data_IF_104603850659
#
_entry.id   IF_104603850659
#
_cell.length_a   1.000
_cell.length_b   1.000
_cell.length_c   1.000
_cell.angle_alpha   90.00
_cell.angle_beta   90.00
_cell.angle_gamma   90.00
#
_symmetry.space_group_name_H-M   'P 1'
#
loop_
_entity.id
_entity.type
_entity.pdbx_description
1 polymer ?
#
# COMPACT_ATOMS: atom_id res chain seq x y z
N UNK A 1 -6.62 30.09 46.35
CA UNK A 1 -8.09 30.31 45.20
C UNK A 1 -7.35 31.48 44.69
N UNK A 2 -6.96 32.47 44.39
CA UNK A 2 -6.92 33.48 44.06
C UNK A 2 -5.91 33.53 43.04
N UNK A 3 -4.59 32.95 43.43
CA UNK A 3 -3.42 33.15 42.80
C UNK A 3 -3.52 31.89 41.42
N UNK A 4 -4.66 30.88 41.37
CA UNK A 4 -4.77 30.33 40.63
C UNK A 4 -5.72 30.30 39.40
N UNK A 5 -6.34 31.96 39.79
CA UNK A 5 -7.24 32.33 38.59
C UNK A 5 -6.33 33.56 38.39
N UNK A 6 -5.22 33.93 38.98
CA UNK A 6 -4.66 35.00 38.30
C UNK A 6 -3.78 34.55 37.26
N UNK A 7 -3.65 33.04 36.63
CA UNK A 7 -2.26 32.33 35.98
C UNK A 7 -3.13 31.64 35.07
N UNK A 8 -4.35 31.36 34.90
CA UNK A 8 -5.76 30.73 34.31
C UNK A 8 -5.09 31.49 32.74
N UNK A 9 -5.64 32.82 32.74
CA UNK A 9 -5.53 33.88 31.21
C UNK A 9 -4.29 32.99 30.93
N UNK A 10 -3.14 32.93 31.13
CA UNK A 10 -1.75 33.18 30.64
C UNK A 10 -1.83 31.83 30.58
N UNK A 11 -2.22 30.53 30.91
CA UNK A 11 -2.41 28.97 31.02
C UNK A 11 -2.90 29.08 29.37
N UNK A 12 -4.09 29.78 29.80
CA UNK A 12 -4.74 29.53 28.33
C UNK A 12 -4.14 29.93 26.80
N UNK A 13 -3.90 31.20 26.91
CA UNK A 13 -2.73 32.13 25.97
C UNK A 13 -1.54 31.46 25.42
N UNK A 14 -0.52 30.57 26.46
CA UNK A 14 0.26 29.56 26.18
C UNK A 14 -0.14 28.20 25.27
N UNK A 15 -1.41 27.33 25.63
CA UNK A 15 -2.11 26.45 25.14
C UNK A 15 -2.05 26.78 23.94
N UNK A 16 -2.85 28.16 23.44
CA UNK A 16 -3.00 28.74 22.26
C UNK A 16 -1.85 28.93 21.20
N UNK A 17 -0.96 29.50 21.53
CA UNK A 17 0.03 30.42 21.16
C UNK A 17 1.51 28.99 20.56
N UNK A 18 1.34 27.88 21.29
CA UNK A 18 2.08 27.10 21.30
C UNK A 18 1.88 26.19 20.09
N UNK A 19 1.03 25.64 19.62
CA UNK A 19 -0.07 25.20 18.36
C UNK A 19 0.28 26.14 17.15
N UNK A 20 -0.20 27.60 17.66
CA UNK A 20 -0.04 28.30 16.37
C UNK A 20 1.77 28.79 15.70
N UNK A 21 2.47 28.64 16.78
CA UNK A 21 4.18 29.01 16.56
C UNK A 21 4.59 28.06 15.80
N UNK A 22 4.11 26.55 16.42
CA UNK A 22 4.30 25.54 15.86
C UNK A 22 3.84 25.36 14.20
N UNK A 23 2.57 25.54 14.19
CA UNK A 23 1.89 25.54 12.79
C UNK A 23 2.87 26.36 11.78
N UNK A 24 3.18 27.76 12.30
CA UNK A 24 3.96 28.73 11.49
C UNK A 24 4.99 28.03 11.14
N UNK A 25 5.83 27.89 11.95
CA UNK A 25 7.28 27.16 12.04
C UNK A 25 7.26 26.24 11.15
N UNK A 26 6.32 25.11 11.14
CA UNK A 26 6.27 24.01 10.59
C UNK A 26 5.68 24.43 8.47
N UNK A 27 4.91 25.45 8.61
CA UNK A 27 4.65 25.99 7.09
C UNK A 27 5.89 26.66 6.26
N UNK A 28 6.89 27.33 7.76
CA UNK A 28 8.14 28.08 6.86
C UNK A 28 9.04 26.82 6.14
N UNK A 29 9.17 26.10 7.28
CA UNK A 29 10.15 24.93 6.62
C UNK A 29 9.40 24.00 5.59
N UNK A 30 8.58 24.17 4.90
CA UNK A 30 8.01 23.59 3.84
C UNK A 30 8.25 24.40 2.49
N UNK A 31 8.75 25.73 3.03
CA UNK A 31 9.41 26.20 1.70
C UNK A 31 10.47 25.85 1.16
N UNK A 32 11.22 25.21 0.82
CA UNK A 32 12.27 25.20 -0.21
C UNK A 32 12.54 25.38 -1.57
N UNK A 33 12.68 26.06 -2.19
CA UNK A 33 13.26 26.31 -3.66
C UNK A 33 13.88 25.21 -4.55
N UNK A 34 14.48 23.89 -3.48
CA UNK A 34 14.88 23.27 -4.79
C UNK A 34 14.06 22.31 -4.04
N UNK A 35 13.14 22.00 -3.67
CA UNK A 35 12.32 21.25 -3.62
C UNK A 35 11.41 21.48 -4.67
N UNK A 36 10.70 20.17 -5.28
CA UNK A 36 9.15 19.81 -6.42
C UNK A 36 8.59 21.28 -5.74
N UNK A 37 7.32 21.61 -6.43
CA UNK A 37 6.35 22.28 -6.19
C UNK A 37 5.11 21.05 -5.04
N UNK A 38 4.53 21.84 -4.55
CA UNK A 38 3.59 21.07 -3.58
C UNK A 38 3.55 21.40 -2.23
N UNK A 39 2.73 20.76 -1.32
CA UNK A 39 2.39 20.64 -0.32
C UNK A 39 2.41 19.30 0.87
N UNK A 40 3.38 19.95 1.74
CA UNK A 40 3.28 18.88 2.93
C UNK A 40 2.37 18.16 3.99
N UNK A 41 0.75 19.28 3.67
CA UNK A 41 -0.47 19.01 4.35
C UNK A 41 -0.40 19.12 6.14
N UNK A 42 -0.93 18.64 6.94
CA UNK A 42 -0.64 18.67 8.53
C UNK A 42 0.41 18.18 8.77
N UNK A 43 0.65 19.03 9.84
CA UNK A 43 1.92 18.28 10.67
C UNK A 43 1.52 16.96 11.19
N UNK A 44 2.54 15.91 11.05
CA UNK A 44 2.26 14.75 11.53
C UNK A 44 1.98 13.73 10.59
N UNK A 45 0.12 14.03 10.21
CA UNK A 45 -0.53 13.63 9.25
C UNK A 45 -0.21 13.72 8.26
N UNK A 46 0.81 14.64 7.47
CA UNK A 46 0.73 15.50 6.15
C UNK A 46 -0.32 14.80 5.07
N UNK A 47 -0.59 14.71 4.22
CA UNK A 47 -2.23 14.66 3.23
C UNK A 47 -2.72 13.12 3.05
N UNK A 48 -1.95 12.77 4.27
CA UNK A 48 -2.77 11.03 4.63
C UNK A 48 -4.08 10.82 4.43
N UNK A 49 -4.75 11.76 5.13
CA UNK A 49 -6.32 11.43 5.61
C UNK A 49 -7.06 11.81 4.34
N UNK A 50 -6.59 13.13 3.04
CA UNK A 50 -7.25 13.03 1.74
C UNK A 50 -6.83 12.32 1.11
N UNK A 51 -5.63 11.30 1.10
CA UNK A 51 -5.32 10.34 -0.08
C UNK A 51 -5.97 9.07 0.71
N UNK A 52 -6.25 8.82 2.06
CA UNK A 52 -6.99 7.72 2.64
C UNK A 52 -9.21 7.96 1.88
N UNK A 53 -8.97 8.99 1.89
CA UNK A 53 -10.66 9.47 1.89
C UNK A 53 -10.31 9.40 0.32
N UNK A 54 -9.60 9.58 -0.54
CA UNK A 54 -9.80 9.53 -2.09
C UNK A 54 -9.93 7.87 -2.26
N UNK A 55 -9.21 7.02 -1.43
CA UNK A 55 -8.50 5.74 -1.52
C UNK A 55 -10.22 4.91 -1.52
N UNK A 56 -10.94 5.57 -0.12
CA UNK A 56 -11.98 4.75 0.28
C UNK A 56 -13.62 5.15 -0.82
N UNK A 57 -13.33 6.28 -1.68
CA UNK A 57 -14.08 6.98 -2.58
C UNK A 57 -14.05 5.84 -3.77
N UNK A 58 -12.91 5.02 -3.58
CA UNK A 58 -12.89 4.31 -4.86
C UNK A 58 -12.33 4.94 -5.80
N UNK A 59 -11.30 5.56 -6.30
CA UNK A 59 -10.97 6.81 -7.10
C UNK A 59 -9.55 7.74 -6.38
N UNK A 60 -8.61 6.71 -5.79
CA UNK A 60 -7.15 6.92 -5.51
C UNK A 60 -6.71 8.39 -6.63
N UNK A 61 -6.92 7.81 -7.84
CA UNK A 61 -5.95 8.68 -8.48
C UNK A 61 -6.44 10.49 -8.71
N UNK A 62 -7.70 10.40 -8.28
CA UNK A 62 -8.39 11.96 -7.99
C UNK A 62 -6.92 12.47 -7.26
N UNK A 63 -6.72 11.99 -6.17
CA UNK A 63 -5.58 12.59 -4.89
C UNK A 63 -4.28 13.02 -6.43
N UNK A 64 -3.76 12.33 -7.18
CA UNK A 64 -2.80 12.75 -7.91
C UNK A 64 -3.34 13.38 -9.15
N UNK A 65 -4.26 13.54 -9.93
CA UNK A 65 -4.95 14.43 -10.89
C UNK A 65 -4.93 15.66 -10.46
N UNK A 66 -5.24 15.89 -9.15
CA UNK A 66 -5.63 17.31 -8.17
C UNK A 66 -4.55 17.85 -8.04
N UNK A 67 -3.40 17.33 -7.82
CA UNK A 67 -1.88 17.53 -7.45
C UNK A 67 -1.28 18.05 -8.85
N UNK A 68 -1.32 17.41 -9.64
CA UNK A 68 -0.66 17.35 -11.30
C UNK A 68 -1.42 18.49 -11.62
N UNK A 69 -2.78 19.19 -11.62
CA UNK A 69 -3.28 20.23 -12.38
C UNK A 69 -2.95 20.94 -11.37
N UNK A 70 -2.80 21.45 -10.16
CA UNK A 70 -2.42 22.10 -9.29
C UNK A 70 -1.32 22.87 -8.73
N UNK A 71 -0.11 21.82 -8.96
CA UNK A 71 1.50 22.15 -8.82
C UNK A 71 2.02 22.07 -10.59
N UNK A 72 2.75 20.54 -10.86
CA UNK A 72 3.19 20.25 -11.67
C UNK A 72 2.27 18.91 -12.91
N UNK A 73 2.49 18.52 -13.80
CA UNK A 73 2.18 17.68 -14.18
C UNK A 73 3.32 16.61 -14.49
N UNK A 74 4.53 16.81 -13.98
CA UNK A 74 5.47 15.70 -13.73
C UNK A 74 5.72 15.43 -12.55
N UNK A 75 6.19 16.24 -11.67
CA UNK A 75 6.38 16.16 -10.39
C UNK A 75 6.31 17.33 -9.10
N UNK A 76 5.78 16.72 -8.13
CA UNK A 76 5.44 17.38 -7.07
C UNK A 76 5.70 16.97 -5.69
N UNK A 77 5.65 17.74 -4.64
CA UNK A 77 5.86 17.07 -3.33
C UNK A 77 4.54 17.12 -2.66
N UNK A 78 4.72 15.63 -1.64
CA UNK A 78 3.36 15.81 -0.43
C UNK A 78 4.29 15.16 0.31
N UNK A 79 3.63 15.23 1.71
CA UNK A 79 3.73 13.94 2.78
C UNK A 79 2.75 13.02 3.02
N UNK A 80 2.87 12.04 2.75
CA UNK A 80 1.75 10.25 3.14
C UNK A 80 2.42 9.65 3.83
N UNK A 81 1.74 9.08 4.72
CA UNK A 81 2.00 7.44 5.43
C UNK A 81 3.59 8.13 5.94
N UNK A 82 3.51 9.11 7.06
CA UNK A 82 4.70 9.78 7.90
C UNK A 82 5.80 9.65 6.94
N UNK A 83 6.09 9.90 5.25
CA UNK A 83 6.89 9.88 4.54
C UNK A 83 7.08 11.05 3.61
N UNK A 84 7.74 12.37 3.97
CA UNK A 84 7.94 13.13 2.97
C UNK A 84 8.32 12.18 1.68
N UNK A 85 7.50 12.69 0.62
CA UNK A 85 7.84 12.19 -0.88
C UNK A 85 7.71 13.22 -1.95
N UNK A 86 8.47 13.12 -3.39
CA UNK A 86 8.66 13.22 -4.40
C UNK A 86 7.92 12.33 -5.56
N UNK A 87 6.50 12.51 -5.68
CA UNK A 87 5.99 11.98 -6.46
C UNK A 87 6.03 12.04 -8.19
N UNK A 88 6.58 11.37 -8.66
CA UNK A 88 6.89 11.54 -10.37
C UNK A 88 6.09 10.97 -11.06
N UNK A 89 5.69 11.64 -12.45
CA UNK A 89 4.24 11.10 -12.68
C UNK A 89 4.92 11.05 -14.26
N UNK A 90 3.93 10.06 -14.87
CA UNK A 90 4.10 9.82 -16.53
C UNK A 90 5.05 8.91 -16.65
N UNK A 91 5.14 8.17 -18.11
CA UNK A 91 6.40 8.05 -18.79
C UNK A 91 7.66 8.05 -18.42
N UNK A 92 8.21 9.46 -18.64
CA UNK A 92 9.49 10.09 -18.20
C UNK A 92 9.94 9.49 -16.39
N UNK A 93 9.17 10.11 -15.50
CA UNK A 93 9.19 9.55 -14.26
C UNK A 93 9.37 8.64 -14.09
N UNK A 94 8.31 7.15 -14.52
CA UNK A 94 8.58 6.52 -14.31
C UNK A 94 10.01 5.14 -15.25
N UNK A 95 10.74 5.99 -16.26
CA UNK A 95 11.21 5.50 -16.72
C UNK A 95 12.60 6.09 -16.03
N UNK A 96 12.84 6.96 -15.56
CA UNK A 96 14.02 7.73 -14.56
C UNK A 96 13.91 6.70 -13.53
N UNK A 97 13.25 6.29 -12.87
CA UNK A 97 12.81 5.65 -11.42
C UNK A 97 13.80 4.16 -11.58
N UNK A 98 12.70 3.19 -12.80
CA UNK A 98 12.99 2.23 -12.83
C UNK A 98 14.14 1.92 -13.61
N UNK A 99 14.94 3.06 -14.20
CA UNK A 99 16.42 2.55 -15.21
C UNK A 99 17.43 3.00 -13.99
N UNK A 100 17.11 3.61 -12.61
CA UNK A 100 18.04 4.28 -12.05
C UNK A 100 17.99 3.53 -10.58
N UNK A 101 16.94 2.13 -10.64
CA UNK A 101 17.09 1.49 -9.56
C UNK A 101 18.27 1.07 -9.18
N UNK A 102 18.45 0.34 -8.16
CA UNK A 102 20.42 0.10 -7.61
C UNK A 102 21.47 0.92 -7.71
N UNK A 103 20.93 1.51 -8.45
CA UNK A 103 21.89 3.20 -8.64
C UNK A 103 21.65 4.21 -7.66
N UNK A 104 20.84 5.02 -8.47
CA UNK A 104 20.08 6.53 -7.90
C UNK A 104 19.07 6.05 -6.82
N UNK A 105 17.90 5.17 -7.30
CA UNK A 105 16.83 5.05 -6.66
C UNK A 105 17.41 4.04 -6.01
N UNK A 106 16.80 3.74 -4.70
CA UNK A 106 16.44 2.45 -3.72
C UNK A 106 15.29 2.35 -3.39
N UNK A 107 14.50 0.71 -3.54
CA UNK A 107 13.05 0.63 -3.11
C UNK A 107 12.86 0.65 -1.83
N UNK A 108 11.90 1.65 -1.31
CA UNK A 108 11.70 1.55 -0.35
C UNK A 108 10.33 0.98 0.33
N UNK A 109 10.26 0.35 1.29
CA UNK A 109 8.89 0.12 1.73
C UNK A 109 8.32 0.48 2.77
N UNK A 110 6.87 1.20 3.01
CA UNK A 110 6.24 1.86 4.02
C UNK A 110 6.28 0.32 5.28
N UNK A 111 6.35 1.29 6.15
CA UNK A 111 6.35 0.41 7.74
C UNK A 111 5.15 -0.66 8.20
N UNK A 112 4.25 -0.09 7.59
CA UNK A 112 3.16 -1.07 7.37
C UNK A 112 3.02 -1.91 6.66
N UNK A 113 3.82 -1.66 5.59
CA UNK A 113 3.88 -2.90 4.71
C UNK A 113 4.87 -3.89 5.14
N UNK A 114 6.22 -3.60 5.97
CA UNK A 114 6.92 -4.06 6.25
C UNK A 114 6.75 -4.84 7.31
N UNK A 115 5.83 -4.81 8.17
CA UNK A 115 5.49 -5.09 9.48
C UNK A 115 4.50 -6.18 9.21
N UNK A 116 3.74 -6.08 8.05
CA UNK A 116 2.49 -7.12 7.62
C UNK A 116 2.97 -8.40 6.89
N UNK A 117 4.30 -7.80 6.27
CA UNK A 117 4.87 -8.68 5.12
C UNK A 117 5.89 -9.66 5.93
N UNK A 118 6.44 -8.80 6.61
CA UNK A 118 7.54 -9.50 7.04
C UNK A 118 6.94 -10.97 8.25
N UNK A 119 7.18 -11.90 7.91
CA UNK A 119 7.07 -12.71 8.33
C UNK A 119 8.60 -13.03 9.18
N UNK A 120 8.54 -12.93 10.40
CA UNK A 120 9.64 -12.89 11.72
C UNK A 120 11.07 -13.53 11.34
N UNK A 121 11.19 -14.16 10.18
CA UNK A 121 12.81 -15.59 10.31
C UNK A 121 13.23 -15.12 9.02
N UNK A 122 12.97 -14.71 7.53
CA UNK A 122 13.77 -14.86 6.25
C UNK A 122 13.59 -13.43 5.79
N UNK A 123 13.23 -12.18 6.11
CA UNK A 123 13.14 -11.17 5.89
C UNK A 123 14.12 -9.99 6.81
N UNK A 124 14.17 -10.53 8.02
CA UNK A 124 14.77 -9.31 8.71
C UNK A 124 16.66 -9.34 8.15
N UNK A 125 17.49 -10.21 7.90
CA UNK A 125 18.46 -10.29 7.28
C UNK A 125 18.29 -9.85 5.76
N UNK A 126 17.44 -9.23 4.84
CA UNK A 126 17.49 -8.63 3.71
C UNK A 126 16.48 -7.59 3.44
N UNK A 127 16.03 -7.30 4.45
CA UNK A 127 15.28 -5.95 4.99
C UNK A 127 15.52 -5.11 6.22
N UNK A 128 16.96 -5.05 6.81
CA UNK A 128 17.72 -4.44 7.54
C UNK A 128 18.77 -3.96 7.12
N UNK A 129 18.93 -4.35 5.50
CA UNK A 129 20.12 -3.83 4.79
C UNK A 129 19.54 -3.07 3.86
N UNK A 130 20.66 -1.62 3.57
CA UNK A 130 19.92 -0.86 2.27
C UNK A 130 19.13 -1.23 0.67
N UNK A 131 19.37 -2.69 0.90
CA UNK A 131 18.61 -3.35 -0.96
C UNK A 131 17.69 -4.55 -0.46
N UNK A 132 16.62 -4.15 -0.30
CA UNK A 132 15.35 -5.24 -0.25
C UNK A 132 15.80 -5.48 -1.96
N UNK A 133 16.13 -7.01 -2.43
CA UNK A 133 16.41 -7.82 -3.58
C UNK A 133 15.41 -8.64 -3.28
N UNK A 134 14.21 -8.51 -4.41
CA UNK A 134 13.24 -9.47 -4.88
C UNK A 134 13.36 -10.78 -4.21
N UNK A 135 13.35 -11.94 -4.25
CA UNK A 135 13.85 -13.11 -4.46
C UNK A 135 14.16 -13.61 -5.59
N UNK A 136 15.18 -13.87 -5.54
CA UNK A 136 16.22 -14.30 -7.35
C UNK A 136 15.41 -15.74 -8.39
N UNK A 137 14.14 -15.81 -7.24
CA UNK A 137 13.79 -17.17 -8.24
C UNK A 137 12.13 -16.39 -8.80
N UNK A 138 11.77 -15.35 -8.46
CA UNK A 138 10.61 -15.02 -9.24
C UNK A 138 11.09 -14.02 -10.85
N UNK A 139 12.04 -13.84 -11.02
CA UNK A 139 12.27 -13.37 -12.18
C UNK A 139 11.98 -14.74 -13.34
N UNK A 140 12.69 -15.60 -12.97
CA UNK A 140 13.10 -17.03 -13.51
C UNK A 140 11.69 -17.76 -14.15
N UNK A 141 10.62 -17.22 -12.45
CA UNK A 141 8.92 -18.20 -12.62
C UNK A 141 8.14 -17.26 -13.48
N UNK A 142 8.89 -16.12 -13.66
CA UNK A 142 7.69 -15.47 -15.26
C UNK A 142 8.38 -14.64 -16.16
N UNK A 143 9.77 -15.83 -17.04
CA UNK A 143 9.84 -15.67 -18.15
C UNK A 143 8.94 -16.17 -19.16
N UNK A 144 9.04 -15.61 -20.29
CA UNK A 144 8.01 -15.83 -21.25
C UNK A 144 8.05 -17.18 -21.70
N UNK A 145 9.41 -18.15 -20.99
CA UNK A 145 8.89 -19.16 -21.58
C UNK A 145 8.66 -20.66 -20.71
N UNK A 146 8.86 -19.57 -19.48
CA UNK A 146 7.90 -20.19 -17.62
C UNK A 146 6.06 -20.05 -18.35
N UNK A 147 6.00 -19.18 -18.76
CA UNK A 147 4.28 -18.29 -18.65
C UNK A 147 3.85 -19.45 -19.99
N UNK A 148 4.67 -19.86 -20.96
CA UNK A 148 4.11 -20.69 -22.08
C UNK A 148 3.42 -22.07 -21.24
N UNK A 149 3.72 -22.83 -20.31
CA UNK A 149 4.06 -23.66 -19.52
C UNK A 149 2.02 -23.60 -19.19
N UNK A 150 1.95 -22.83 -18.48
CA UNK A 150 1.00 -22.64 -17.78
C UNK A 150 -0.61 -21.79 -18.86
N UNK A 151 -0.14 -21.67 -20.38
CA UNK A 151 -1.42 -21.34 -21.23
C UNK A 151 -2.70 -22.33 -20.99
N UNK A 152 -2.18 -23.35 -20.97
CA UNK A 152 -3.53 -24.50 -21.22
C UNK A 152 -4.23 -24.20 -19.99
N UNK A 153 -3.56 -24.17 -18.70
CA UNK A 153 -4.45 -23.96 -17.26
C UNK A 153 -4.63 -22.76 -17.14
N UNK A 154 -4.30 -21.56 -17.91
CA UNK A 154 -5.43 -20.70 -17.95
C UNK A 154 -6.41 -20.37 -18.62
N UNK A 155 -6.32 -21.19 -19.86
CA UNK A 155 -7.20 -21.25 -20.99
C UNK A 155 -8.53 -22.32 -20.46
N UNK A 156 -8.14 -23.02 -19.89
CA UNK A 156 -9.23 -24.24 -19.12
C UNK A 156 -9.75 -23.50 -17.98
N UNK A 157 -8.86 -22.80 -17.19
CA UNK A 157 -9.96 -21.76 -16.08
C UNK A 157 -10.61 -20.49 -16.27
N UNK A 158 -10.13 -20.28 -17.21
CA UNK A 158 -10.96 -18.54 -18.19
C UNK A 158 -11.95 -19.30 -18.42
N UNK A 159 -12.06 -20.30 -19.13
CA UNK A 159 -13.09 -20.64 -19.91
C UNK A 159 -14.03 -21.34 -19.08
N UNK A 160 -14.17 -22.53 -17.72
CA UNK A 160 -14.83 -22.92 -16.65
C UNK A 160 -15.09 -21.37 -15.82
N UNK A 161 -14.53 -20.45 -15.99
CA UNK A 161 -14.58 -19.08 -14.66
C UNK A 161 -15.78 -18.56 -15.69
N UNK A 162 -15.51 -18.24 -16.81
CA UNK A 162 -16.27 -17.43 -17.77
C UNK A 162 -17.98 -18.06 -18.06
N UNK A 163 -17.55 -20.09 -18.11
CA UNK A 163 -19.16 -20.71 -18.08
C UNK A 163 -19.96 -20.40 -16.72
N UNK A 164 -19.33 -20.82 -15.81
CA UNK A 164 -20.08 -20.74 -14.64
C UNK A 164 -20.74 -19.08 -13.69
N UNK A 165 -19.59 -18.29 -14.20
CA UNK A 165 -19.99 -16.70 -13.10
C UNK A 165 -20.58 -16.09 -13.59
N UNK A 166 -20.02 -15.99 -15.68
CA UNK A 166 -20.53 -14.90 -16.81
C UNK A 166 -21.88 -15.28 -17.45
N UNK A 167 -22.06 -15.91 -17.93
CA UNK A 167 -22.49 -16.59 -19.29
C UNK A 167 -24.16 -16.85 -18.75
N UNK A 168 -24.14 -17.06 -17.08
CA UNK A 168 -25.40 -17.21 -17.10
C UNK A 168 -26.44 -16.22 -16.39
N UNK A 169 -25.33 -14.67 -16.76
CA UNK A 169 -25.79 -13.84 -16.18
C UNK A 169 -25.94 -12.86 -17.08
N UNK A 170 -27.37 -11.98 -17.15
CA UNK A 170 -27.29 -10.92 -18.13
C UNK A 170 -26.24 -9.58 -17.92
N UNK A 171 -26.00 -9.18 -16.54
CA UNK A 171 -25.32 -8.23 -15.87
C UNK A 171 -24.39 -9.03 -15.06
N UNK A 172 -22.91 -8.36 -14.64
CA UNK A 172 -21.96 -8.96 -14.05
C UNK A 172 -21.45 -7.79 -13.78
N UNK A 173 -20.81 -7.90 -12.18
CA UNK A 173 -19.71 -7.43 -11.20
C UNK A 173 -18.34 -7.78 -12.03
N UNK A 174 -17.66 -6.66 -13.10
CA UNK A 174 -16.24 -7.65 -13.81
C UNK A 174 -15.14 -7.70 -12.34
N UNK A 175 -15.11 -6.20 -11.78
CA UNK A 175 -13.80 -6.34 -10.75
C UNK A 175 -13.82 -7.37 -9.72
N UNK A 176 -15.28 -7.66 -8.81
CA UNK A 176 -15.09 -9.04 -8.33
C UNK A 176 -14.67 -10.37 -8.87
N UNK A 177 -15.61 -10.53 -9.74
CA UNK A 177 -15.43 -11.69 -10.85
C UNK A 177 -14.04 -11.96 -11.15
N UNK A 178 -13.23 -11.04 -11.30
CA UNK A 178 -11.78 -10.89 -12.04
C UNK A 178 -10.89 -10.78 -11.16
N UNK A 179 -11.18 -10.36 -9.84
CA UNK A 179 -10.39 -11.05 -8.66
C UNK A 179 -10.72 -12.00 -8.07
N UNK A 180 -11.74 -12.78 -7.76
CA UNK A 180 -11.65 -13.70 -8.12
C UNK A 180 -10.90 -14.98 -8.66
N UNK A 181 -10.98 -14.92 -10.16
CA UNK A 181 -10.14 -15.44 -10.98
C UNK A 181 -8.74 -16.09 -10.57
N UNK A 182 -8.26 -13.90 -11.03
CA UNK A 182 -6.95 -14.22 -10.44
C UNK A 182 -6.18 -15.09 -9.27
N UNK A 183 -7.07 -14.77 -8.39
CA UNK A 183 -6.67 -15.49 -7.11
C UNK A 183 -6.63 -16.74 -7.29
N UNK A 184 -7.77 -17.56 -7.45
CA UNK A 184 -7.90 -18.90 -8.34
C UNK A 184 -6.63 -19.38 -9.05
N UNK A 185 -6.15 -18.63 -9.85
CA UNK A 185 -5.33 -18.79 -11.10
C UNK A 185 -3.81 -18.93 -10.14
N UNK A 186 -3.25 -17.48 -9.30
CA UNK A 186 -2.20 -17.23 -9.13
C UNK A 186 -2.18 -18.85 -7.80
N UNK A 187 -2.98 -18.84 -7.29
CA UNK A 187 -3.44 -20.33 -6.29
C UNK A 187 -2.83 -21.85 -7.01
N UNK A 188 -3.58 -21.93 -8.36
CA UNK A 188 -3.04 -23.02 -9.35
C UNK A 188 -1.80 -22.87 -9.37
N UNK A 189 -1.32 -21.55 -9.95
CA UNK A 189 0.33 -21.96 -11.17
C UNK A 189 1.26 -22.19 -9.86
N UNK A 190 1.29 -21.26 -8.59
CA UNK A 190 1.91 -21.04 -7.88
C UNK A 190 2.38 -22.20 -6.53
N UNK A 191 1.04 -22.66 -6.07
CA UNK A 191 0.64 -23.56 -4.87
C UNK A 191 0.28 -25.44 -5.75
N UNK A 192 -0.16 -25.10 -6.80
CA UNK A 192 -0.39 -26.40 -7.22
C UNK A 192 -1.58 -26.60 -6.80
N UNK A 193 -2.66 -25.52 -5.97
CA UNK A 193 -3.92 -26.17 -5.32
C UNK A 193 -4.80 -25.41 -6.48
N UNK A 194 -6.00 -26.12 -6.48
CA UNK A 194 -7.37 -26.32 -7.05
C UNK A 194 -8.60 -26.22 -7.20
N UNK A 195 -8.57 -26.50 -5.38
CA UNK A 195 -9.81 -27.03 -4.20
C UNK A 195 -10.45 -25.48 -4.56
N UNK A 196 -11.57 -25.63 -5.03
CA UNK A 196 -12.54 -24.05 -4.59
C UNK A 196 -12.82 -23.57 -3.02
N UNK A 197 -13.34 -24.25 -2.41
CA UNK A 197 -13.17 -24.05 -0.99
C UNK A 197 -12.01 -23.88 -0.34
N UNK A 198 -11.26 -24.56 -0.60
CA UNK A 198 -9.78 -24.33 0.07
C UNK A 198 -9.09 -22.66 -0.81
N UNK A 199 -9.60 -22.48 -1.61
CA UNK A 199 -9.08 -21.19 -1.85
C UNK A 199 -10.07 -20.28 -1.69
N UNK A 200 -11.54 -20.19 -1.64
CA UNK A 200 -12.37 -19.20 -1.24
C UNK A 200 -12.20 -19.04 0.10
N UNK A 201 -12.19 -20.21 1.40
CA UNK A 201 -11.22 -19.92 2.91
C UNK A 201 -10.08 -19.17 2.67
N UNK A 202 -9.08 -19.24 2.27
CA UNK A 202 -7.76 -17.83 1.97
C UNK A 202 -8.03 -16.89 1.60
N UNK A 203 -9.05 -17.11 0.98
CA UNK A 203 -9.20 -15.19 0.13
C UNK A 203 -9.40 -14.62 1.19
N UNK A 204 -9.92 -14.59 2.13
CA UNK A 204 -10.87 -13.58 2.68
C UNK A 204 -9.48 -13.18 3.66
N UNK A 205 -8.64 -13.62 4.43
CA UNK A 205 -7.30 -13.16 4.76
C UNK A 205 -6.38 -12.58 3.61
N UNK A 206 -6.42 -12.77 2.68
CA UNK A 206 -5.69 -11.74 1.82
C UNK A 206 -5.98 -10.97 1.60
N UNK A 207 -7.60 -10.81 1.20
CA UNK A 207 -8.31 -9.20 1.59
C UNK A 207 -7.85 -8.37 2.31
N UNK A 208 -8.17 -9.07 3.94
CA UNK A 208 -8.10 -8.53 4.99
C UNK A 208 -6.53 -7.77 5.18
N UNK A 209 -5.67 -8.43 4.95
CA UNK A 209 -3.79 -8.09 4.33
C UNK A 209 -3.68 -6.77 3.34
N UNK A 210 -4.51 -6.79 2.52
CA UNK A 210 -4.19 -6.24 1.25
C UNK A 210 -4.56 -4.62 1.57
N UNK A 211 -5.94 -4.66 2.31
CA UNK A 211 -6.89 -3.06 3.27
C UNK A 211 -5.73 -2.78 3.50
N UNK A 212 -4.85 -3.59 4.73
CA UNK A 212 -3.74 -3.20 6.09
C UNK A 212 -2.67 -2.43 4.97
N UNK A 213 -2.14 -2.62 4.02
CA UNK A 213 -1.41 -2.04 3.30
C UNK A 213 -0.97 -0.58 3.33
N UNK A 214 -2.32 -0.03 3.13
CA UNK A 214 -2.16 1.36 3.32
C UNK A 214 -2.98 1.84 4.00
N UNK A 215 -2.80 1.22 5.54
CA UNK A 215 -3.19 1.65 6.85
C UNK A 215 -2.47 2.25 7.82
N UNK A 216 -3.08 2.85 8.33
CA UNK A 216 -1.76 3.91 9.71
C UNK A 216 -1.61 2.92 10.49
N UNK A 217 -0.02 2.71 10.98
CA UNK A 217 0.24 1.21 11.25
C UNK A 217 0.10 1.48 12.99
N UNK A 218 -0.95 1.77 13.24
CA UNK A 218 -2.03 1.52 14.80
C UNK A 218 -1.96 -0.14 14.93
N UNK A 219 -1.42 -0.66 16.31
CA UNK A 219 -2.07 -1.88 16.39
C UNK A 219 -2.54 -1.71 17.73
N UNK A 220 -4.15 -1.93 17.59
CA UNK A 220 -4.87 -1.58 18.47
C UNK A 220 -5.83 -2.53 18.21
N UNK A 221 -6.39 -3.53 19.11
CA UNK A 221 -7.82 -3.86 18.15
C UNK A 221 -8.72 -3.79 17.88
N UNK A 222 -9.22 -4.04 16.92
CA UNK A 222 -10.41 -3.30 15.81
C UNK A 222 -9.80 -2.88 14.89
N UNK A 223 -8.56 -2.00 15.04
CA UNK A 223 -8.24 -1.35 13.41
C UNK A 223 -7.76 -2.07 12.38
N UNK A 224 -7.92 -1.74 11.19
CA UNK A 224 -7.60 -2.06 9.96
C UNK A 224 -6.32 -2.84 10.19
N UNK A 225 -5.11 -2.33 10.30
CA UNK A 225 -3.57 -2.63 10.71
C UNK A 225 -3.38 -3.71 11.86
N UNK A 226 -4.37 -3.86 12.63
CA UNK A 226 -4.07 -5.50 13.55
C UNK A 226 -4.86 -6.14 12.82
N UNK A 227 -6.07 -6.40 12.34
CA UNK A 227 -6.91 -7.14 11.45
C UNK A 227 -5.57 -7.66 10.40
N UNK A 228 -5.18 -6.61 9.52
CA UNK A 228 -4.14 -7.13 8.57
C UNK A 228 -2.74 -8.25 8.82
N UNK A 229 -2.21 -7.42 10.39
CA UNK A 229 -1.44 -8.28 11.03
C UNK A 229 -1.75 -9.91 11.46
N UNK A 230 -3.10 -9.43 11.95
CA UNK A 230 -3.00 -11.40 11.98
C UNK A 230 -3.98 -12.09 11.02
N UNK A 231 -4.43 -11.44 10.06
CA UNK A 231 -4.77 -12.34 8.60
C UNK A 231 -3.03 -12.71 7.94
N UNK A 232 -2.55 -11.97 8.19
CA UNK A 232 -0.95 -12.07 7.69
C UNK A 232 -0.63 -13.70 8.13
N UNK A 233 -0.87 -13.09 9.89
CA UNK A 233 -0.10 -14.58 10.88
C UNK A 233 -0.61 -15.94 10.08
N UNK A 234 -2.26 -15.58 10.26
CA UNK A 234 -2.96 -16.98 9.46
C UNK A 234 -2.97 -17.28 8.10
N UNK A 235 -2.45 -16.26 6.89
CA UNK A 235 -1.63 -16.93 5.75
C UNK A 235 -0.34 -17.33 6.09
N UNK A 236 0.58 -17.28 6.97
CA UNK A 236 2.03 -18.13 7.35
C UNK A 236 1.68 -19.10 7.29
N UNK A 237 0.70 -19.33 8.78
CA UNK A 237 0.80 -20.66 9.40
C UNK A 237 0.10 -21.93 7.55
N UNK A 238 -1.27 -21.25 7.37
CA UNK A 238 -1.51 -22.00 5.94
C UNK A 238 -0.40 -22.40 4.65
N UNK A 239 0.31 -21.72 4.44
CA UNK A 239 1.26 -21.69 3.40
C UNK A 239 2.30 -22.57 4.23
N UNK A 240 3.14 -22.85 5.37
CA UNK A 240 3.64 -23.32 5.86
C UNK A 240 3.01 -25.10 6.02
N UNK A 241 1.98 -24.96 6.16
CA UNK A 241 1.42 -26.07 6.03
C UNK A 241 1.13 -26.73 4.89
N UNK A 242 0.70 -26.09 3.81
CA UNK A 242 1.34 -26.77 2.65
C UNK A 242 2.51 -27.46 1.92
N UNK A 243 3.97 -26.51 2.58
CA UNK A 243 4.48 -26.78 2.60
C UNK A 243 5.60 -27.84 3.23
N UNK A 244 4.75 -28.46 4.13
CA UNK A 244 5.40 -29.64 5.15
C UNK A 244 4.29 -31.24 4.83
#
# INVERSE_FOLDING_TARGET
MDLFFSYLPYLILFSISLPIVFLITYRHKSFNPNLPPGTMGWPIIGETLEFALACQGGNPGRFLNDRMNKYSPQVFKTSLLEANMAVMCGASGNKFLFSNEGKLVVSWWQSSMKKILCLPSVFNETLTGDKFRPPTFLPEFLKPEALQHYIATMDSMTSEHIELNWSPNREVLVFPLARKYSFALAFRIFMSIDDPEYVEMISLPFQILNEGFLSVPIDIPGTTFNHALKASKCIHNELLAIIR
#
